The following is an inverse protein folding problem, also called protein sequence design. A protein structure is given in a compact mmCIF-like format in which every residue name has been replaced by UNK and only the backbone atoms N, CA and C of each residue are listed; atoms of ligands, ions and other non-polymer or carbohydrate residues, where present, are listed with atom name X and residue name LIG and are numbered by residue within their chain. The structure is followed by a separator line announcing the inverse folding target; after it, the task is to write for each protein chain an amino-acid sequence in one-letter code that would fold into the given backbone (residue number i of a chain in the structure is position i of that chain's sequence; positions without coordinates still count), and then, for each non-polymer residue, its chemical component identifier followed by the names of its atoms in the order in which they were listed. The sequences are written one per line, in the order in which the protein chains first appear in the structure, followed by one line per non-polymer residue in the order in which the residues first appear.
data_IF_935365332535
#
_entry.id   IF_935365332535
#
_cell.length_a   1.000
_cell.length_b   1.000
_cell.length_c   1.000
_cell.angle_alpha   90.00
_cell.angle_beta   90.00
_cell.angle_gamma   90.00
#
_symmetry.space_group_name_H-M   'P 1'
#
loop_
_entity.id
_entity.type
_entity.pdbx_description
1 polymer ?
#
# COMPACT_ATOMS: atom_id res chain seq x y z
N UNK A 1 0.93 55.95 26.03
CA UNK A 1 -0.02 54.68 26.61
C UNK A 1 -1.35 55.00 25.89
N UNK A 2 -2.59 55.48 26.00
CA UNK A 2 -3.22 54.90 24.80
C UNK A 2 -3.29 55.23 23.46
N UNK A 3 -2.72 55.56 22.94
CA UNK A 3 -2.65 55.42 20.93
C UNK A 3 -1.60 53.74 21.28
N UNK A 4 -0.78 53.58 22.11
CA UNK A 4 0.52 52.44 22.04
C UNK A 4 -0.91 51.52 21.94
N UNK A 5 -2.02 51.29 22.80
CA UNK A 5 -2.73 50.14 23.01
C UNK A 5 -3.83 49.89 22.38
N UNK A 6 -4.49 51.09 21.38
CA UNK A 6 -4.97 51.03 20.77
C UNK A 6 -4.61 50.70 19.45
N UNK A 7 -3.06 50.93 19.23
CA UNK A 7 -2.25 50.28 17.98
C UNK A 7 -2.42 48.78 18.32
N UNK A 8 -2.13 48.31 18.81
CA UNK A 8 -1.65 46.44 19.45
C UNK A 8 -3.14 45.91 19.49
N UNK A 9 -3.85 46.77 19.97
CA UNK A 9 -5.34 46.33 19.58
C UNK A 9 -5.97 46.34 18.10
N UNK A 10 -5.35 47.25 17.50
CA UNK A 10 -5.44 47.18 15.30
C UNK A 10 -5.52 45.83 15.27
N UNK A 11 -3.80 46.21 15.40
CA UNK A 11 -2.80 44.98 14.81
C UNK A 11 -3.10 43.69 15.19
N UNK A 12 -3.07 43.43 16.58
CA UNK A 12 -3.63 41.90 16.91
C UNK A 12 -5.11 41.47 16.19
N UNK A 13 -6.16 42.41 16.28
CA UNK A 13 -7.39 42.36 15.17
C UNK A 13 -7.17 42.17 13.79
N UNK A 14 -6.55 42.82 13.10
CA UNK A 14 -6.02 42.56 11.56
C UNK A 14 -5.31 41.22 12.14
N UNK A 15 -4.39 40.94 12.57
CA UNK A 15 -4.03 39.48 13.07
C UNK A 15 -4.01 38.10 12.46
N UNK A 16 -5.62 38.38 13.73
CA UNK A 16 -6.30 37.22 14.08
C UNK A 16 -7.06 37.05 12.52
N UNK A 17 -7.69 38.85 12.43
CA UNK A 17 -8.61 38.12 11.28
C UNK A 17 -7.95 38.01 10.09
N UNK A 18 -6.40 37.77 9.68
CA UNK A 18 -6.35 37.57 8.87
C UNK A 18 -5.69 35.62 8.66
N UNK A 19 -5.08 35.80 9.77
CA UNK A 19 -4.85 33.95 10.64
C UNK A 19 -6.30 33.08 10.04
N UNK A 20 -7.54 34.16 11.03
CA UNK A 20 -8.89 32.92 10.82
C UNK A 20 -9.22 33.01 9.26
N UNK A 21 -8.96 34.19 8.20
CA UNK A 21 -9.53 33.96 6.95
C UNK A 21 -8.48 32.75 6.50
N UNK A 22 -7.08 32.45 6.48
CA UNK A 22 -6.05 31.59 6.17
C UNK A 22 -6.66 30.08 6.64
N UNK A 23 -6.72 30.17 8.05
CA UNK A 23 -7.71 28.50 8.28
C UNK A 23 -8.87 28.32 7.83
N UNK A 24 -9.54 29.86 7.58
CA UNK A 24 -11.20 29.09 7.19
C UNK A 24 -11.11 28.88 5.25
N UNK A 25 -9.84 29.32 4.61
CA UNK A 25 -9.24 28.97 3.48
C UNK A 25 -9.01 27.39 3.13
N UNK A 26 -8.65 27.04 4.29
CA UNK A 26 -7.65 25.98 4.21
C UNK A 26 -8.55 25.03 4.56
N UNK A 27 -9.90 25.17 5.24
CA UNK A 27 -10.78 24.38 6.16
C UNK A 27 -12.03 24.24 5.23
N UNK A 28 -12.14 25.25 4.04
CA UNK A 28 -13.30 25.39 2.76
C UNK A 28 -12.85 24.42 1.65
N UNK A 29 -11.51 24.80 1.84
CA UNK A 29 -10.80 23.86 -0.06
C UNK A 29 -10.54 22.64 0.53
N UNK A 30 -9.85 22.57 1.66
CA UNK A 30 -9.63 21.32 2.15
C UNK A 30 -8.83 20.18 1.11
N UNK A 31 -7.90 20.89 0.75
CA UNK A 31 -6.51 19.85 -0.29
C UNK A 31 -6.76 18.30 -0.31
N UNK A 32 -6.47 17.86 1.66
CA UNK A 32 -6.21 16.29 1.90
C UNK A 32 -7.65 15.55 2.42
N UNK A 33 -8.97 16.56 2.03
CA UNK A 33 -10.18 16.05 2.21
C UNK A 33 -10.49 15.65 3.97
N UNK A 34 -9.76 15.74 4.50
CA UNK A 34 -9.44 15.46 6.20
C UNK A 34 -10.77 15.96 6.77
N UNK A 35 -11.68 16.89 6.47
CA UNK A 35 -12.96 17.59 6.97
C UNK A 35 -13.68 17.38 6.49
N UNK A 36 -13.70 17.25 4.83
CA UNK A 36 -15.07 17.29 4.21
C UNK A 36 -15.02 16.03 3.15
N UNK A 37 -15.74 15.95 2.30
CA UNK A 37 -15.77 15.39 0.91
C UNK A 37 -15.26 16.26 0.09
N UNK A 38 -14.72 15.94 -0.88
CA UNK A 38 -13.89 16.71 -1.92
C UNK A 38 -14.78 17.75 -3.14
N UNK A 39 -14.55 19.03 -2.85
CA UNK A 39 -15.67 19.58 -3.60
C UNK A 39 -15.18 19.86 -5.54
N UNK A 40 -15.23 18.70 -5.63
CA UNK A 40 -15.28 18.20 -6.90
C UNK A 40 -16.03 18.92 -8.36
N UNK A 41 -16.91 19.72 -8.08
CA UNK A 41 -17.74 20.49 -9.19
C UNK A 41 -17.04 22.01 -8.99
N UNK A 42 -16.45 22.20 -8.03
CA UNK A 42 -15.38 23.82 -7.75
C UNK A 42 -14.22 23.21 -7.88
N UNK A 43 -12.78 22.42 -7.69
CA UNK A 43 -11.73 22.41 -7.55
C UNK A 43 -11.34 20.97 -8.33
N UNK A 44 -9.77 20.90 -8.80
CA UNK A 44 -9.67 19.82 -8.74
C UNK A 44 -8.91 19.34 -7.73
N UNK A 45 -8.89 17.93 -7.29
CA UNK A 45 -8.27 17.36 -6.27
C UNK A 45 -7.20 16.41 -7.00
N UNK A 46 -5.85 16.74 -6.90
CA UNK A 46 -4.82 16.06 -7.31
C UNK A 46 -4.11 15.23 -6.26
N UNK A 47 -4.67 13.68 -6.47
CA UNK A 47 -3.93 12.83 -5.40
C UNK A 47 -2.56 12.23 -5.86
N UNK A 48 -1.46 13.31 -4.96
CA UNK A 48 -0.03 13.20 -5.55
C UNK A 48 0.31 12.25 -4.82
N UNK A 49 1.36 11.12 -5.45
CA UNK A 49 1.87 10.21 -5.04
C UNK A 49 3.01 10.30 -4.49
N UNK A 50 3.13 11.27 -4.00
CA UNK A 50 4.38 11.79 -3.08
C UNK A 50 3.64 12.37 -1.29
N UNK A 51 2.37 12.08 -1.80
CA UNK A 51 1.32 12.62 -0.75
C UNK A 51 0.89 11.43 0.64
N UNK A 52 0.82 10.41 -0.01
CA UNK A 52 -0.06 9.28 0.45
C UNK A 52 -0.70 9.63 1.51
N UNK A 53 0.43 9.50 2.49
CA UNK A 53 0.49 9.57 4.10
C UNK A 53 -0.80 10.49 4.82
N UNK A 54 -0.58 11.76 4.00
CA UNK A 54 -1.58 12.75 4.14
C UNK A 54 -2.87 12.53 3.69
N UNK A 55 -3.00 12.28 2.41
CA UNK A 55 -4.35 11.66 1.74
C UNK A 55 -5.15 10.52 2.12
N UNK A 56 -4.25 9.60 2.52
CA UNK A 56 -4.98 8.69 2.50
C UNK A 56 -6.08 8.35 4.23
N UNK A 57 -5.71 9.40 4.89
CA UNK A 57 -6.67 10.12 6.09
C UNK A 57 -8.05 10.40 5.47
N UNK A 58 -8.00 11.40 4.88
CA UNK A 58 -8.79 11.97 3.98
C UNK A 58 -10.23 11.61 2.96
N UNK A 59 -9.11 10.14 1.87
CA UNK A 59 -9.89 9.54 1.35
C UNK A 59 -10.46 8.54 2.32
N UNK A 60 -10.00 7.96 3.40
CA UNK A 60 -10.58 6.87 4.22
C UNK A 60 -11.75 7.56 4.86
N UNK A 61 -11.79 9.08 5.77
CA UNK A 61 -12.94 9.36 6.08
C UNK A 61 -13.76 9.56 5.55
N UNK A 62 -13.54 10.71 3.84
CA UNK A 62 -14.75 11.67 3.44
C UNK A 62 -15.09 11.28 1.92
N UNK A 63 -14.57 10.19 1.32
CA UNK A 63 -14.84 9.69 0.54
C UNK A 63 -16.14 8.80 0.20
N UNK A 64 -17.04 8.46 -0.37
CA UNK A 64 -17.74 7.22 -0.41
C UNK A 64 -17.33 5.68 -1.17
N UNK A 65 -16.96 4.82 -0.54
CA UNK A 65 -16.74 3.89 -1.27
C UNK A 65 -16.99 2.41 -0.69
N UNK A 66 -17.08 1.36 -1.42
CA UNK A 66 -17.49 -0.41 -1.07
C UNK A 66 -16.05 -0.93 -0.93
N UNK A 67 -15.32 -0.56 -1.42
CA UNK A 67 -13.94 -1.56 -2.04
C UNK A 67 -12.97 -0.70 -1.32
N UNK A 68 -11.79 -1.44 -0.84
CA UNK A 68 -10.51 -0.32 -1.23
C UNK A 68 -9.12 -1.01 -0.96
N UNK A 69 -8.48 -1.08 -1.78
CA UNK A 69 -6.91 -1.07 -1.65
C UNK A 69 -6.12 -1.01 -1.00
N UNK A 70 -5.37 -1.79 -0.24
CA UNK A 70 -4.58 -0.94 0.94
C UNK A 70 -2.96 -2.00 0.85
N UNK A 71 -1.96 -1.35 1.00
CA UNK A 71 -0.81 -1.72 1.20
C UNK A 71 0.24 -0.55 1.12
N UNK A 72 1.64 -1.24 0.49
CA UNK A 72 2.62 -0.29 0.32
C UNK A 72 2.88 -0.38 -1.40
N UNK A 73 3.95 -0.09 -2.17
CA UNK A 73 4.13 0.15 -3.08
C UNK A 73 3.66 -0.94 -4.04
N UNK A 74 3.36 -2.24 -3.53
CA UNK A 74 3.46 -3.14 -4.02
C UNK A 74 1.52 -3.36 -4.66
N UNK A 75 1.27 -2.30 -3.83
CA UNK A 75 -0.47 -2.18 -4.34
C UNK A 75 -0.67 -1.03 -5.54
N UNK A 76 0.38 -0.18 -5.49
CA UNK A 76 0.00 1.53 -6.21
C UNK A 76 -0.56 1.05 -7.40
N UNK A 77 0.23 0.43 -7.99
CA UNK A 77 -0.58 -0.41 -9.50
C UNK A 77 -1.47 -0.77 -9.77
N UNK A 78 -2.61 -1.64 -8.47
CA UNK A 78 -3.92 -2.23 -9.01
C UNK A 78 -4.54 -1.13 -9.44
N UNK A 79 -5.05 -1.31 -10.31
CA UNK A 79 -6.39 -0.43 -11.03
C UNK A 79 -8.28 -0.86 -10.39
N UNK A 80 -8.22 -0.27 -9.86
CA UNK A 80 -9.56 0.05 -8.98
C UNK A 80 -10.90 -0.29 -9.91
N UNK A 81 -10.77 -0.01 -11.49
CA UNK A 81 -11.40 0.18 -11.91
C UNK A 81 -11.80 -1.70 -12.40
N UNK A 82 -10.72 -2.17 -12.23
CA UNK A 82 -10.89 -3.62 -12.80
C UNK A 82 -10.95 -4.39 -10.88
N UNK A 83 -11.03 -3.55 -10.26
CA UNK A 83 -11.59 -4.51 -8.50
C UNK A 83 -13.25 -3.88 -8.90
N UNK A 84 -13.58 -2.55 -9.26
CA UNK A 84 -15.34 -2.22 -9.63
C UNK A 84 -15.86 -3.32 -10.65
N UNK A 85 -15.10 -3.78 -11.83
CA UNK A 85 -15.60 -4.38 -12.81
C UNK A 85 -15.89 -5.91 -12.00
N UNK A 86 -14.85 -6.57 -11.32
CA UNK A 86 -15.17 -7.70 -10.68
C UNK A 86 -15.79 -7.83 -9.78
N UNK A 87 -15.63 -7.30 -8.42
CA UNK A 87 -16.37 -7.08 -7.15
C UNK A 87 -17.27 -6.25 -7.24
N UNK A 88 -17.91 -5.52 -7.96
CA UNK A 88 -18.25 -4.24 -7.69
C UNK A 88 -18.34 -3.07 -6.95
N UNK A 89 -19.14 -2.42 -6.86
CA UNK A 89 -18.92 -0.83 -6.24
C UNK A 89 -18.47 0.04 -6.81
N UNK A 90 -17.99 1.31 -6.05
CA UNK A 90 -16.78 2.08 -5.88
C UNK A 90 -15.61 1.81 -5.52
N UNK A 91 -14.61 1.77 -5.47
CA UNK A 91 -13.20 1.54 -4.85
C UNK A 91 -12.09 2.63 -5.16
N UNK A 92 -11.88 2.62 -4.09
CA UNK A 92 -10.26 3.60 -4.03
C UNK A 92 -9.17 3.24 -3.41
N UNK A 93 -8.12 3.42 -3.58
CA UNK A 93 -6.71 3.10 -2.85
C UNK A 93 -6.28 3.42 -1.96
N UNK A 94 -5.87 2.68 -1.11
CA UNK A 94 -4.92 3.69 0.20
C UNK A 94 -3.22 3.01 0.41
N UNK A 95 -2.59 3.45 -0.76
CA UNK A 95 -1.72 2.48 -0.69
C UNK A 95 -0.38 3.81 -0.04
N UNK A 96 1.08 3.15 0.48
CA UNK A 96 2.00 4.06 0.91
C UNK A 96 2.93 3.53 0.41
N UNK A 97 4.26 4.19 -0.09
CA UNK A 97 5.19 3.15 -0.10
C UNK A 97 5.96 3.03 0.30
N UNK A 98 6.56 1.89 0.67
CA UNK A 98 7.27 1.78 1.96
C UNK A 98 6.84 1.43 3.33
N UNK A 99 5.47 1.46 3.17
CA UNK A 99 4.63 1.60 4.74
C UNK A 99 5.07 0.22 5.18
N UNK A 100 4.96 0.23 6.44
CA UNK A 100 4.84 -0.84 7.62
C UNK A 100 3.38 -1.22 7.66
N UNK A 101 3.24 -2.57 8.32
CA UNK A 101 1.78 -2.88 8.48
C UNK A 101 1.37 -2.22 9.45
N UNK A 102 1.79 -1.37 10.03
CA UNK A 102 0.72 -1.06 11.09
C UNK A 102 0.26 0.91 10.61
N UNK A 103 1.34 1.37 9.72
CA UNK A 103 1.11 2.43 8.75
C UNK A 103 -0.66 1.97 7.78
N UNK A 104 -0.25 0.88 7.10
CA UNK A 104 -1.36 0.27 6.74
C UNK A 104 -2.55 0.25 7.55
N UNK A 105 -2.53 -0.44 8.33
CA UNK A 105 -3.53 -0.73 9.12
C UNK A 105 -3.96 0.84 9.75
N UNK A 106 -3.41 1.68 10.15
CA UNK A 106 -4.28 2.86 10.08
C UNK A 106 -5.06 3.48 9.51
N UNK A 107 -4.28 3.86 7.87
CA UNK A 107 -5.47 4.41 7.51
C UNK A 107 -6.61 2.88 6.54
N UNK A 108 -6.69 1.75 7.07
CA UNK A 108 -7.64 0.72 6.67
C UNK A 108 -8.23 0.89 8.22
N UNK A 109 -7.88 1.12 9.38
CA UNK A 109 -8.72 1.54 10.80
C UNK A 109 -9.69 2.75 10.56
N UNK A 110 -8.81 3.90 10.23
CA UNK A 110 -10.03 5.04 9.61
C UNK A 110 -11.51 4.39 8.48
N UNK A 111 -10.56 3.87 7.16
CA UNK A 111 -11.78 3.54 6.47
C UNK A 111 -13.06 3.01 7.15
N UNK A 112 -12.31 1.69 7.93
CA UNK A 112 -13.34 0.66 8.39
C UNK A 112 -14.28 1.22 9.37
N UNK A 113 -13.65 2.57 10.16
CA UNK A 113 -14.43 3.43 10.80
C UNK A 113 -15.29 4.24 10.66
N UNK A 114 -15.19 4.65 9.29
CA UNK A 114 -15.82 5.97 8.76
C UNK A 114 -16.79 5.31 7.57
N UNK A 115 -16.42 3.97 6.87
CA UNK A 115 -17.18 3.78 5.84
C UNK A 115 -17.74 2.61 5.94
N UNK A 116 -19.63 2.92 6.34
CA UNK A 116 -20.49 2.19 6.08
C UNK A 116 -20.43 1.38 5.39
N UNK A 117 -20.20 1.51 4.31
CA UNK A 117 -20.62 1.01 3.08
C UNK A 117 -19.35 -0.02 3.05
N UNK A 118 -18.69 -0.23 3.82
CA UNK A 118 -17.25 -0.67 3.22
C UNK A 118 -17.73 -2.73 3.43
N UNK A 119 -17.37 -3.03 1.92
CA UNK A 119 -17.83 -4.37 1.96
C UNK A 119 -16.69 -5.31 1.42
N UNK A 120 -15.52 -4.37 0.84
CA UNK A 120 -14.23 -5.94 0.70
C UNK A 120 -12.96 -4.72 0.56
N UNK A 121 -12.07 -5.53 1.12
CA UNK A 121 -10.59 -4.95 1.19
C UNK A 121 -9.99 -5.78 0.71
N UNK A 122 -8.99 -5.22 -0.38
CA UNK A 122 -7.93 -6.00 -0.64
C UNK A 122 -6.65 -5.47 0.17
N UNK A 123 -5.80 -6.29 0.24
CA UNK A 123 -4.62 -6.05 1.14
C UNK A 123 -3.30 -6.87 0.83
N UNK A 124 -2.33 -6.12 0.59
CA UNK A 124 -1.03 -6.85 0.18
C UNK A 124 -0.24 -6.77 1.46
N UNK A 125 0.51 -7.94 1.53
CA UNK A 125 1.01 -8.74 3.33
C UNK A 125 2.59 -8.91 2.48
N UNK A 126 3.20 -7.37 2.51
CA UNK A 126 4.80 -7.84 2.12
C UNK A 126 6.11 -8.76 3.04
N UNK A 127 6.08 -9.87 2.01
CA UNK A 127 6.69 -10.86 2.45
C UNK A 127 7.97 -10.44 3.68
N UNK A 128 8.85 -9.77 2.68
CA UNK A 128 10.14 -9.16 3.38
C UNK A 128 9.65 -8.59 4.96
N UNK A 129 7.99 -8.39 5.74
CA UNK A 129 7.88 -7.43 6.30
C UNK A 129 6.99 -7.95 7.54
N UNK A 130 7.04 -9.07 7.58
CA UNK A 130 6.16 -10.15 8.26
C UNK A 130 7.20 -10.06 9.69
N UNK A 131 7.89 -9.79 9.89
CA UNK A 131 8.52 -9.88 11.15
C UNK A 131 8.72 -8.21 11.62
N UNK A 132 8.44 -7.39 11.14
CA UNK A 132 8.36 -5.90 11.22
C UNK A 132 7.59 -5.62 12.86
N UNK A 133 8.40 -4.66 13.90
CA UNK A 133 7.97 -4.58 14.92
C UNK A 133 6.33 -4.08 14.78
N UNK A 134 5.38 -4.49 15.42
CA UNK A 134 4.10 -4.07 15.13
C UNK A 134 3.59 -2.49 15.39
N UNK A 135 4.37 -2.04 16.12
CA UNK A 135 4.15 -0.22 16.40
C UNK A 135 5.06 0.71 15.60
N UNK A 136 6.03 -0.39 14.26
CA UNK A 136 6.68 0.37 13.40
C UNK A 136 6.21 1.53 12.64
N UNK A 137 6.70 2.84 13.17
CA UNK A 137 6.18 4.29 11.95
C UNK A 137 7.13 4.51 11.16
N UNK A 138 7.06 4.58 9.68
CA UNK A 138 8.41 4.92 9.14
C UNK A 138 8.73 6.23 9.10
N UNK A 139 9.60 6.39 10.03
CA UNK A 139 10.08 8.02 10.79
C UNK A 139 11.51 8.17 9.57
N UNK A 140 12.09 7.11 9.12
CA UNK A 140 13.12 7.43 8.25
C UNK A 140 12.78 7.69 6.66
N UNK A 141 11.54 7.58 6.71
CA UNK A 141 10.21 7.90 5.50
C UNK A 141 10.02 9.52 5.48
N UNK A 142 10.34 10.37 6.42
CA UNK A 142 9.62 11.73 6.94
C UNK A 142 8.59 11.66 7.94
N UNK A 143 8.61 12.31 8.52
CA UNK A 143 7.39 12.38 9.72
C UNK A 143 5.78 11.66 9.43
N UNK A 144 5.80 11.05 10.36
CA UNK A 144 4.40 10.78 10.22
C UNK A 144 2.95 11.34 10.92
N UNK A 145 1.90 12.37 9.86
CA UNK A 145 1.17 12.82 10.56
C UNK A 145 -0.12 12.55 10.99
N UNK A 146 0.34 12.21 12.10
CA UNK A 146 -0.40 11.40 13.14
C UNK A 146 -1.65 12.24 13.68
N UNK A 147 -1.62 13.18 13.68
CA UNK A 147 -2.31 14.47 13.40
C UNK A 147 -3.61 14.64 12.95
N UNK A 148 -3.44 13.97 11.71
CA UNK A 148 -4.74 13.87 10.68
C UNK A 148 -5.26 12.22 11.07
N UNK A 149 -4.99 11.60 11.46
CA UNK A 149 -4.86 10.03 11.86
C UNK A 149 -6.11 9.87 13.60
N UNK A 150 -6.07 11.25 14.24
CA UNK A 150 -6.89 10.66 15.31
C UNK A 150 -7.97 11.50 14.98
N UNK A 151 -8.78 11.71 16.05
CA UNK A 151 -9.89 13.05 16.32
C UNK A 151 -9.49 14.15 17.00
N UNK A 152 -8.80 14.61 17.31
CA UNK A 152 -8.51 15.87 18.12
C UNK A 152 -8.19 17.04 17.00
N UNK A 153 -9.21 17.52 16.81
CA UNK A 153 -9.31 19.38 15.88
C UNK A 153 -7.24 20.03 16.59
N UNK A 154 -7.30 20.17 17.80
CA UNK A 154 -6.51 20.84 17.96
C UNK A 154 -5.19 20.71 17.41
N UNK A 155 -4.66 19.67 17.25
CA UNK A 155 -3.27 19.66 16.90
C UNK A 155 -3.74 19.65 15.39
N UNK A 156 -4.40 19.51 14.34
CA UNK A 156 -4.49 20.35 13.21
C UNK A 156 -3.67 21.43 12.65
N UNK A 157 -3.48 22.23 13.83
CA UNK A 157 -2.63 23.76 13.79
C UNK A 157 -1.67 23.24 12.25
N UNK A 158 -1.00 22.23 12.13
CA UNK A 158 -0.04 21.67 11.63
C UNK A 158 -0.61 21.53 10.38
N UNK A 159 -1.49 21.21 9.85
CA UNK A 159 -2.71 21.03 8.52
C UNK A 159 -2.95 22.90 8.29
N UNK A 160 -3.85 23.12 8.81
CA UNK A 160 -4.27 24.38 8.58
C UNK A 160 -3.77 25.76 8.69
N UNK A 161 -2.53 25.51 9.06
CA UNK A 161 -1.88 26.59 9.75
C UNK A 161 -0.09 26.68 8.29
N UNK A 162 -0.21 25.39 7.65
CA UNK A 162 0.86 24.75 7.15
C UNK A 162 0.96 25.87 5.74
N UNK A 163 2.12 26.28 5.71
CA UNK A 163 2.59 27.49 4.80
C UNK A 163 2.09 26.42 3.21
N UNK A 164 2.43 25.36 3.18
CA UNK A 164 2.67 24.52 2.01
C UNK A 164 0.94 24.32 1.65
N UNK A 165 0.23 24.19 2.24
CA UNK A 165 -1.19 24.13 2.47
C UNK A 165 -1.49 25.58 1.62
N UNK A 166 -1.40 26.28 2.40
CA UNK A 166 -2.16 27.55 2.34
C UNK A 166 -1.77 27.72 0.45
N UNK A 167 0.12 28.56 0.20
CA UNK A 167 -0.18 28.59 -0.65
C UNK A 167 0.60 27.49 -2.14
N UNK A 168 0.58 26.50 -1.94
CA UNK A 168 1.07 25.45 -3.07
C UNK A 168 0.07 24.73 -3.28
N UNK A 169 -0.93 24.63 -2.50
CA UNK A 169 -2.49 24.19 -2.21
C UNK A 169 -3.55 24.80 -2.88
N UNK A 170 -3.99 25.18 -1.89
CA UNK A 170 -5.27 26.15 -1.88
C UNK A 170 -5.33 27.16 -2.36
N UNK A 171 -4.09 27.92 -2.75
CA UNK A 171 -4.07 29.27 -3.58
C UNK A 171 -3.42 28.50 -5.05
N UNK A 172 -3.32 27.29 -4.93
CA UNK A 172 -3.25 27.11 -6.27
C UNK A 172 -4.17 26.79 -7.37
N UNK A 173 -5.36 26.09 -6.51
CA UNK A 173 -6.52 25.35 -6.60
C UNK A 173 -7.64 26.63 -6.64
N UNK A 174 -7.32 27.85 -6.08
CA UNK A 174 -8.06 28.77 -6.63
C UNK A 174 -7.91 29.76 -7.96
N UNK A 175 -6.70 29.54 -8.05
CA UNK A 175 -6.36 29.90 -9.52
C UNK A 175 -6.81 29.20 -10.54
N UNK A 176 -6.53 27.51 -10.84
CA UNK A 176 -6.77 27.18 -11.72
C UNK A 176 -8.00 26.85 -11.56
N UNK A 177 -9.11 27.34 -11.87
CA UNK A 177 -10.41 27.01 -11.78
C UNK A 177 -10.90 26.29 -13.35
N UNK A 178 -10.14 25.86 -14.49
CA UNK A 178 -10.59 25.71 -15.58
C UNK A 178 -10.88 23.83 -15.53
N UNK A 179 -9.46 23.38 -14.37
CA UNK A 179 -9.94 22.05 -14.09
C UNK A 179 -11.13 22.10 -12.54
N UNK A 180 -11.88 20.65 -12.77
CA UNK A 180 -12.53 20.08 -11.74
C UNK A 180 -12.55 18.60 -11.00
N UNK A 181 -12.64 18.55 -10.95
CA UNK A 181 -12.55 16.12 -9.89
C UNK A 181 -11.61 16.26 -9.21
N UNK A 182 -11.40 15.03 -9.49
CA UNK A 182 -10.08 14.37 -8.81
C UNK A 182 -9.55 13.13 -9.46
N UNK A 183 -8.37 13.41 -9.25
CA UNK A 183 -6.88 12.40 -9.62
C UNK A 183 -8.19 10.73 -10.20
N UNK A 184 -7.79 10.39 -10.82
CA UNK A 184 -8.49 8.56 -11.02
C UNK A 184 -7.37 7.97 -10.16
N UNK A 185 -8.45 6.81 -9.89
CA UNK A 185 -7.75 6.25 -8.68
C UNK A 185 -6.58 5.16 -9.27
N UNK A 186 -6.89 5.02 -10.41
CA UNK A 186 -6.53 3.85 -11.45
C UNK A 186 -4.80 4.44 -11.82
N UNK A 187 -4.79 5.82 -11.83
CA UNK A 187 -3.49 7.26 -11.66
C UNK A 187 -3.12 7.39 -10.13
N UNK A 188 -3.96 7.25 -9.14
CA UNK A 188 -3.16 7.77 -7.85
C UNK A 188 -2.09 6.57 -7.52
N UNK A 189 -0.93 7.22 -7.44
CA UNK A 189 0.23 6.48 -6.51
C UNK A 189 0.47 5.32 -7.81
N UNK A 190 0.12 5.02 -8.80
CA UNK A 190 0.46 4.48 -10.24
C UNK A 190 2.30 5.25 -10.27
N UNK A 191 2.48 4.13 -10.49
CA UNK A 191 4.19 4.14 -10.29
C UNK A 191 4.73 3.51 -12.20
N UNK A 192 3.63 2.78 -12.37
CA UNK A 192 3.67 2.19 -13.85
C UNK A 192 4.92 2.54 -15.26
N UNK A 193 4.35 3.52 -15.94
CA UNK A 193 5.03 4.61 -16.52
C UNK A 193 6.37 5.24 -16.25
N UNK A 194 6.64 5.44 -14.75
CA UNK A 194 7.86 5.39 -14.30
C UNK A 194 9.19 4.52 -14.89
N UNK A 195 8.99 3.72 -14.70
CA UNK A 195 10.07 2.64 -14.41
C UNK A 195 9.94 1.74 -15.53
N UNK A 196 11.50 1.08 -16.19
CA UNK A 196 11.56 -0.16 -17.10
C UNK A 196 11.36 -1.03 -16.27
N UNK A 197 11.04 -2.23 -17.07
CA UNK A 197 11.24 -3.64 -16.44
C UNK A 197 11.94 -4.41 -17.24
N UNK A 198 12.30 -5.61 -16.66
CA UNK A 198 13.20 -6.80 -17.42
C UNK A 198 14.39 -6.99 -16.70
N UNK A 199 15.07 -8.32 -17.38
CA UNK A 199 16.17 -8.60 -16.95
C UNK A 199 17.10 -8.07 -16.47
N UNK A 200 17.40 -6.79 -17.05
CA UNK A 200 18.50 -5.94 -17.08
C UNK A 200 18.87 -4.76 -15.74
N UNK A 201 17.42 -4.67 -15.51
CA UNK A 201 17.04 -4.12 -14.50
C UNK A 201 17.24 -4.49 -12.92
N UNK A 202 15.85 -5.75 -13.16
CA UNK A 202 16.23 -6.87 -11.95
C UNK A 202 17.21 -7.39 -11.47
N UNK A 203 18.32 -8.00 -11.94
CA UNK A 203 19.68 -8.56 -12.37
C UNK A 203 20.00 -7.69 -11.66
N UNK A 204 20.32 -6.17 -12.05
CA UNK A 204 21.54 -5.33 -11.89
C UNK A 204 23.14 -5.55 -12.00
N UNK A 205 23.79 -5.53 -10.61
CA UNK A 205 25.19 -6.13 -10.77
C UNK A 205 24.95 -7.88 -10.79
N UNK A 206 24.33 -8.43 -10.44
CA UNK A 206 24.20 -9.86 -10.01
C UNK A 206 25.03 -10.23 -11.08
N UNK A 207 25.90 -11.60 -11.18
CA UNK A 207 26.36 -12.20 -11.70
C UNK A 207 26.23 -13.95 -11.88
N UNK A 208 25.65 -14.08 -10.44
CA UNK A 208 25.78 -15.36 -10.00
C UNK A 208 24.99 -15.52 -8.61
N UNK A 209 24.14 -16.04 -8.42
CA UNK A 209 23.55 -16.62 -6.93
C UNK A 209 24.37 -18.12 -6.34
N UNK A 210 25.08 -17.75 -4.75
CA UNK A 210 26.01 -19.13 -4.71
C UNK A 210 25.00 -19.06 -3.46
N UNK A 211 24.09 -20.11 -3.11
CA UNK A 211 23.74 -20.16 -1.57
C UNK A 211 24.76 -20.74 -0.56
N UNK A 212 24.15 -19.61 0.43
CA UNK A 212 24.98 -19.80 2.01
C UNK A 212 24.63 -21.08 2.41
N UNK A 213 25.77 -21.51 2.67
CA UNK A 213 26.16 -23.18 3.47
C UNK A 213 25.04 -23.53 4.42
N UNK A 214 24.87 -22.17 4.95
CA UNK A 214 23.83 -22.71 6.27
C UNK A 214 22.47 -21.84 5.95
N UNK A 215 21.40 -22.03 6.12
CA UNK A 215 20.11 -21.59 6.40
C UNK A 215 19.85 -21.61 7.46
N UNK A 216 19.25 -20.51 8.29
CA UNK A 216 19.14 -20.33 9.36
C UNK A 216 17.43 -20.23 9.29
N UNK A 217 16.75 -20.79 10.60
CA UNK A 217 15.33 -20.41 10.70
C UNK A 217 15.07 -19.42 11.46
N UNK A 218 13.54 -19.58 11.68
CA UNK A 218 13.13 -18.23 12.57
C UNK A 218 12.65 -18.53 13.64
N UNK A 219 13.53 -17.92 14.40
CA UNK A 219 13.70 -18.11 15.61
C UNK A 219 12.23 -17.62 17.17
N UNK A 220 12.63 -18.14 17.78
CA UNK A 220 11.13 -17.75 19.18
C UNK A 220 10.61 -16.48 19.26
N UNK A 221 11.90 -15.63 19.37
CA UNK A 221 11.46 -14.18 19.25
C UNK A 221 10.81 -13.66 18.09
N UNK A 222 11.32 -13.96 16.84
CA UNK A 222 10.81 -13.33 15.61
C UNK A 222 9.71 -13.67 15.07
N UNK A 223 9.40 -14.50 15.82
CA UNK A 223 8.16 -15.86 16.02
C UNK A 223 6.70 -14.70 16.68
N UNK A 224 7.25 -14.68 17.55
CA UNK A 224 6.51 -13.75 18.95
C UNK A 224 6.21 -12.43 18.12
N UNK A 225 7.31 -11.57 17.55
CA UNK A 225 7.10 -10.25 17.01
C UNK A 225 6.10 -10.45 15.60
N UNK A 226 6.26 -11.73 14.68
CA UNK A 226 5.61 -12.01 13.44
C UNK A 226 3.74 -12.11 14.06
N UNK A 227 3.71 -12.87 14.83
CA UNK A 227 2.07 -12.83 15.75
C UNK A 227 2.06 -12.06 16.26
N UNK A 228 2.57 -11.12 17.00
CA UNK A 228 2.12 -9.48 17.63
C UNK A 228 1.69 -8.69 16.03
N UNK A 229 2.63 -8.93 15.14
CA UNK A 229 2.31 -7.73 14.30
C UNK A 229 1.37 -8.18 13.21
N UNK A 230 1.28 -9.29 12.74
CA UNK A 230 -0.02 -9.97 11.77
C UNK A 230 -1.45 -9.94 12.59
N UNK A 231 -1.41 -9.87 13.95
CA UNK A 231 -2.45 -10.06 14.67
C UNK A 231 -2.99 -8.86 15.11
N UNK A 232 -2.35 -7.90 15.25
CA UNK A 232 -2.87 -6.52 15.63
C UNK A 232 -3.13 -5.84 14.10
N UNK A 233 -2.29 -5.88 13.47
CA UNK A 233 -2.40 -5.08 12.01
C UNK A 233 -3.26 -5.87 11.16
N UNK A 234 -3.13 -7.21 10.86
CA UNK A 234 -4.17 -7.57 10.27
C UNK A 234 -5.66 -8.28 10.27
N UNK A 235 -5.17 -9.23 11.73
CA UNK A 235 -6.20 -9.98 12.14
C UNK A 235 -7.36 -9.26 12.85
N UNK A 236 -6.60 -8.43 13.78
CA UNK A 236 -7.50 -7.82 14.48
C UNK A 236 -8.50 -7.19 14.13
N UNK A 237 -8.67 -6.61 12.78
CA UNK A 237 -9.36 -5.86 11.63
C UNK A 237 -10.35 -6.81 10.86
N UNK A 238 -9.84 -7.99 10.53
CA UNK A 238 -10.96 -8.76 10.30
C UNK A 238 -12.02 -9.14 11.54
N UNK A 239 -11.59 -9.59 12.43
CA UNK A 239 -12.57 -9.97 14.21
C UNK A 239 -13.20 -8.54 14.18
N UNK A 240 -12.76 -8.04 14.36
CA UNK A 240 -13.56 -6.24 14.52
C UNK A 240 -14.77 -6.13 13.67
N UNK A 241 -14.55 -6.47 12.24
CA UNK A 241 -15.61 -5.85 11.16
C UNK A 241 -16.00 -7.65 10.73
N UNK A 242 -16.56 -8.45 10.72
CA UNK A 242 -17.09 -9.67 10.65
C UNK A 242 -17.93 -9.20 9.26
N UNK A 243 -18.57 -8.21 8.74
CA UNK A 243 -19.56 -8.21 7.68
C UNK A 243 -18.48 -7.78 6.48
N UNK A 244 -17.18 -7.56 6.82
CA UNK A 244 -16.60 -6.49 5.46
C UNK A 244 -15.30 -8.14 5.36
N UNK A 245 -15.37 -8.75 3.77
CA UNK A 245 -14.65 -9.65 3.12
C UNK A 245 -12.83 -8.94 2.86
N UNK A 246 -12.20 -9.54 3.91
CA UNK A 246 -10.41 -9.45 3.83
C UNK A 246 -9.91 -10.62 2.45
N UNK A 247 -9.67 -10.01 1.45
CA UNK A 247 -8.59 -10.64 0.23
C UNK A 247 -7.28 -10.12 0.41
N UNK A 248 -6.75 -10.42 1.79
CA UNK A 248 -5.33 -11.07 1.44
C UNK A 248 -4.14 -11.68 1.12
N UNK A 249 -3.36 -10.85 0.30
CA UNK A 249 -2.11 -11.94 -0.66
C UNK A 249 -0.85 -11.43 0.07
N UNK A 250 -0.18 -12.61 0.00
CA UNK A 250 1.52 -12.14 -0.20
C UNK A 250 2.20 -12.14 -1.41
N UNK A 251 2.69 -10.65 -1.44
CA UNK A 251 3.37 -10.42 -2.69
C UNK A 251 4.28 -11.50 -3.29
N UNK A 252 4.25 -11.56 -4.76
CA UNK A 252 5.04 -12.89 -5.35
C UNK A 252 6.14 -11.95 -5.97
N UNK A 253 7.47 -12.09 -4.87
CA UNK A 253 8.49 -11.60 -5.27
C UNK A 253 9.34 -12.41 -6.32
N UNK A 254 10.05 -11.42 -6.97
CA UNK A 254 10.53 -12.37 -8.51
C UNK A 254 11.90 -13.91 -7.56
N UNK A 255 12.02 -14.28 -8.18
CA UNK A 255 13.26 -15.35 -8.37
C UNK A 255 14.64 -14.80 -7.38
N UNK A 256 14.72 -13.61 -8.21
CA UNK A 256 15.90 -13.01 -7.54
C UNK A 256 15.63 -12.40 -6.66
N UNK A 257 14.90 -12.26 -5.60
CA UNK A 257 14.68 -12.14 -4.39
C UNK A 257 14.98 -13.62 -3.25
N UNK A 258 14.30 -14.37 -4.16
CA UNK A 258 14.67 -15.55 -3.11
C UNK A 258 15.96 -16.44 -3.85
N UNK A 259 16.56 -16.13 -4.79
CA UNK A 259 17.94 -16.10 -5.10
C UNK A 259 19.11 -15.68 -3.88
N UNK A 260 18.32 -14.03 -3.72
CA UNK A 260 19.31 -13.66 -2.58
C UNK A 260 19.32 -14.06 -1.31
N UNK A 261 17.80 -14.38 -0.64
CA UNK A 261 17.40 -15.05 0.32
C UNK A 261 18.27 -16.42 0.55
N UNK A 262 18.94 -17.06 -0.47
CA UNK A 262 19.53 -18.29 -0.21
C UNK A 262 20.96 -17.63 0.26
N UNK A 263 21.28 -17.11 -0.71
CA UNK A 263 22.92 -16.22 -0.41
C UNK A 263 22.37 -15.82 0.73
N UNK A 264 22.16 -15.47 1.77
CA UNK A 264 21.83 -14.50 2.41
C UNK A 264 21.52 -15.41 3.88
N UNK A 265 21.57 -16.41 3.66
CA UNK A 265 21.09 -18.01 4.57
C UNK A 265 19.97 -17.25 4.93
N UNK A 266 18.63 -16.74 4.44
CA UNK A 266 17.77 -16.64 5.32
C UNK A 266 16.42 -17.32 4.07
N UNK A 267 16.46 -17.89 3.59
CA UNK A 267 15.62 -18.82 2.99
C UNK A 267 14.62 -19.60 3.63
N UNK A 268 14.97 -20.41 4.86
CA UNK A 268 13.97 -21.01 5.60
C UNK A 268 13.25 -20.50 6.61
N UNK A 269 13.79 -19.55 6.99
CA UNK A 269 13.52 -18.28 7.86
C UNK A 269 12.18 -17.88 7.14
N UNK A 270 12.29 -17.43 5.75
CA UNK A 270 11.22 -16.91 5.20
C UNK A 270 9.89 -17.75 4.91
N UNK A 271 10.11 -18.94 4.40
CA UNK A 271 9.25 -19.75 4.25
C UNK A 271 8.56 -19.98 5.54
N UNK A 272 9.47 -20.00 6.89
CA UNK A 272 8.72 -20.43 8.30
C UNK A 272 8.26 -19.24 8.55
N UNK A 273 8.14 -18.10 8.03
CA UNK A 273 7.35 -16.97 8.45
C UNK A 273 5.96 -16.56 7.49
N UNK A 274 6.54 -16.92 6.79
CA UNK A 274 5.26 -16.86 5.58
C UNK A 274 4.08 -18.33 6.32
N UNK A 275 4.73 -19.11 6.45
CA UNK A 275 3.79 -20.52 7.40
C UNK A 275 3.11 -20.23 8.23
N UNK A 276 4.19 -19.28 9.24
CA UNK A 276 3.44 -18.67 10.77
C UNK A 276 2.37 -17.44 10.41
N UNK A 277 2.53 -16.72 9.47
CA UNK A 277 1.52 -15.97 8.99
C UNK A 277 0.33 -16.40 8.81
N UNK A 278 0.14 -17.55 7.69
CA UNK A 278 -1.08 -17.88 7.15
C UNK A 278 -1.54 -18.69 8.18
N UNK A 279 -1.00 -19.39 8.48
CA UNK A 279 -1.60 -20.46 9.61
C UNK A 279 -2.75 -19.33 10.95
N UNK A 280 -2.31 -17.81 11.07
CA UNK A 280 -2.70 -17.10 11.89
C UNK A 280 -3.86 -16.78 11.24
N UNK A 281 -3.46 -16.18 9.92
CA UNK A 281 -5.06 -15.10 9.30
C UNK A 281 -5.65 -16.29 8.73
N UNK A 282 -5.81 -17.82 8.26
CA UNK A 282 -6.98 -18.91 8.37
C UNK A 282 -7.79 -19.28 9.32
N UNK A 283 -7.41 -18.51 10.24
CA UNK A 283 -8.54 -18.62 11.30
C UNK A 283 -9.59 -17.70 11.12
N UNK A 284 -9.43 -16.87 10.52
CA UNK A 284 -10.45 -15.42 10.26
C UNK A 284 -11.32 -15.75 9.35
N UNK A 285 -12.86 -16.36 9.23
CA UNK A 285 -13.75 -16.62 8.66
C UNK A 285 -13.89 -15.78 7.06
N UNK A 286 -13.70 -14.35 7.50
CA UNK A 286 -14.18 -13.42 6.49
C UNK A 286 -12.60 -13.02 5.93
N UNK A 287 -11.86 -13.76 5.65
CA UNK A 287 -10.41 -13.26 5.52
C UNK A 287 -9.82 -14.25 4.37
N UNK A 288 -9.98 -14.17 3.08
CA UNK A 288 -9.45 -14.75 1.78
C UNK A 288 -8.04 -15.07 2.00
N UNK A 289 -7.15 -15.47 1.85
CA UNK A 289 -5.59 -15.46 1.94
C UNK A 289 -5.07 -16.40 0.29
N UNK A 290 -4.19 -15.09 -0.10
CA UNK A 290 -4.00 -15.63 -1.59
C UNK A 290 -2.70 -15.82 -1.31
N UNK A 291 -2.05 -16.66 -2.10
CA UNK A 291 -0.92 -16.91 -2.54
C UNK A 291 0.11 -17.45 -4.41
N UNK A 292 0.15 -16.50 -4.96
CA UNK A 292 1.23 -16.53 -6.20
C UNK A 292 2.33 -17.03 -6.53
N UNK A 293 3.18 -17.26 -5.38
CA UNK A 293 4.45 -17.36 -5.57
C UNK A 293 5.23 -18.76 -5.89
N UNK A 294 4.56 -19.40 -6.23
CA UNK A 294 4.56 -20.84 -6.93
C UNK A 294 3.90 -20.87 -8.47
N UNK A 295 3.82 -19.33 -9.13
CA UNK A 295 3.04 -19.43 -9.95
C UNK A 295 4.52 -19.31 -11.42
N UNK A 296 4.97 -19.71 -11.87
CA UNK A 296 6.35 -19.82 -12.42
C UNK A 296 6.25 -18.50 -13.64
N UNK A 297 5.25 -18.79 -13.90
CA UNK A 297 4.87 -17.06 -15.33
C UNK A 297 4.89 -15.71 -14.49
N UNK A 298 4.68 -15.88 -13.27
CA UNK A 298 4.64 -14.37 -12.69
C UNK A 298 6.06 -14.44 -11.88
N UNK A 299 6.56 -15.35 -11.18
CA UNK A 299 8.06 -15.03 -10.53
C UNK A 299 9.20 -15.02 -10.78
N UNK A 300 9.15 -15.99 -12.03
CA UNK A 300 10.43 -16.67 -13.10
C UNK A 300 11.13 -15.65 -13.96
N UNK A 301 9.53 -15.02 -15.00
CA UNK A 301 9.78 -14.13 -15.69
C UNK A 301 9.98 -13.09 -15.24
N UNK A 302 11.63 -12.79 -15.26
CA UNK A 302 12.11 -11.12 -14.94
C UNK A 302 11.32 -9.82 -15.67
N UNK A 303 10.90 -10.11 -16.62
CA UNK A 303 10.20 -8.80 -17.65
C UNK A 303 8.83 -8.42 -16.77
N UNK A 304 8.38 -9.23 -15.71
CA UNK A 304 7.41 -8.81 -14.50
C UNK A 304 7.41 -7.77 -13.70
N UNK A 305 9.18 -7.77 -13.40
CA UNK A 305 9.51 -6.83 -12.72
C UNK A 305 10.38 -5.36 -12.88
N UNK A 306 10.58 -4.94 -12.01
CA UNK A 306 11.93 -3.40 -12.04
C UNK A 306 12.79 -3.45 -11.12
N UNK A 307 12.27 -4.54 -10.49
CA UNK A 307 13.46 -4.48 -9.32
C UNK A 307 13.49 -6.22 -8.58
N UNK A 308 14.00 -6.40 -7.72
CA UNK A 308 13.57 -8.18 -7.01
C UNK A 308 12.28 -8.57 -6.86
N UNK A 309 11.96 -7.40 -6.77
CA UNK A 309 9.98 -7.63 -5.91
C UNK A 309 8.64 -7.02 -6.50
N UNK A 310 9.42 -5.71 -7.18
CA UNK A 310 8.20 -4.63 -7.52
C UNK A 310 7.77 -5.52 -8.94
N UNK A 311 6.53 -6.01 -9.07
CA UNK A 311 5.68 -6.50 -10.32
C UNK A 311 5.11 -5.05 -10.85
N UNK A 312 4.96 -5.62 -12.25
CA UNK A 312 4.47 -4.67 -13.22
C UNK A 312 2.82 -4.67 -12.64
N UNK A 313 1.98 -3.59 -13.49
CA UNK A 313 0.40 -3.68 -13.34
C UNK A 313 0.04 -4.49 -14.12
N UNK A 314 0.61 -5.29 -14.96
CA UNK A 314 -0.76 -6.39 -15.57
C UNK A 314 -0.71 -7.75 -14.76
N UNK A 315 0.65 -7.69 -13.90
CA UNK A 315 0.74 -8.52 -12.71
C UNK A 315 -0.68 -8.33 -11.59
N UNK A 316 -0.38 -7.42 -11.21
CA UNK A 316 -1.75 -6.61 -10.04
C UNK A 316 -3.41 -7.29 -10.78
N UNK A 317 -3.39 -6.54 -11.99
CA UNK A 317 -4.26 -6.78 -12.93
C UNK A 317 -4.81 -8.33 -12.94
N UNK A 318 -4.14 -9.00 -12.82
CA UNK A 318 -4.11 -10.84 -13.32
C UNK A 318 -4.54 -11.31 -11.51
N UNK A 319 -3.63 -10.64 -10.81
CA UNK A 319 -4.32 -10.88 -9.21
C UNK A 319 -5.39 -11.10 -8.78
N UNK A 320 -6.25 -9.34 -9.46
CA UNK A 320 -7.45 -9.32 -9.27
C UNK A 320 -8.26 -10.50 -9.83
N UNK A 321 -8.22 -10.73 -11.32
CA UNK A 321 -8.76 -11.69 -11.59
C UNK A 321 -8.90 -12.92 -11.14
N UNK A 322 -7.54 -13.44 -10.62
CA UNK A 322 -7.59 -14.56 -9.97
C UNK A 322 -7.85 -14.87 -8.85
N UNK A 323 -7.98 -13.14 -7.47
CA UNK A 323 -9.01 -13.44 -6.39
C UNK A 323 -10.27 -13.70 -6.96
N UNK A 324 -11.30 -13.13 -7.65
CA UNK A 324 -12.64 -13.25 -8.67
C UNK A 324 -12.90 -14.62 -8.43
N UNK A 325 -11.78 -15.43 -9.18
CA UNK A 325 -11.92 -16.79 -9.60
C UNK A 325 -11.49 -17.67 -8.08
N UNK A 326 -10.66 -17.43 -7.34
CA UNK A 326 -10.32 -17.96 -6.13
C UNK A 326 -9.30 -18.78 -6.53
N UNK A 327 -8.39 -18.51 -7.90
CA UNK A 327 -7.03 -18.90 -7.97
C UNK A 327 -6.22 -18.46 -7.35
N UNK A 328 -5.09 -19.70 -6.32
CA UNK A 328 -4.44 -19.29 -5.30
C UNK A 328 -5.12 -19.02 -3.42
N UNK A 329 -6.24 -19.03 -3.79
CA UNK A 329 -6.58 -19.77 -2.40
C UNK A 329 -5.51 -20.33 -1.23
N UNK A 330 -5.52 -20.04 -0.68
CA UNK A 330 -5.18 -20.76 0.42
C UNK A 330 -5.77 -21.17 1.46
N UNK A 331 -5.95 -22.69 1.92
CA UNK A 331 -7.10 -22.82 2.79
C UNK A 331 -5.80 -23.52 4.20
N UNK A 332 -6.61 -24.31 5.30
CA UNK A 332 -5.52 -25.01 5.94
C UNK A 332 -5.35 -26.47 5.07
N UNK A 333 -6.12 -27.15 4.48
CA UNK A 333 -6.23 -28.69 3.80
C UNK A 333 -5.09 -28.58 2.84
N UNK A 334 -5.05 -27.00 1.90
CA UNK A 334 -4.03 -27.00 0.68
C UNK A 334 -2.33 -26.47 0.89
N UNK A 335 -2.67 -25.43 2.70
CA UNK A 335 -1.39 -24.87 2.82
C UNK A 335 0.17 -25.46 2.54
N UNK A 336 0.06 -26.48 3.19
CA UNK A 336 1.12 -27.67 3.51
C UNK A 336 1.93 -28.17 2.03
N UNK A 337 1.07 -28.39 1.08
CA UNK A 337 1.66 -28.24 -0.26
C UNK A 337 1.56 -27.72 -1.02
N UNK A 338 1.28 -26.37 -0.70
CA UNK A 338 1.69 -24.97 -1.67
C UNK A 338 3.19 -24.56 -1.60
N UNK A 339 3.24 -24.45 0.60
CA UNK A 339 4.81 -24.29 0.63
C UNK A 339 5.82 -25.68 0.67
N UNK A 340 5.08 -26.85 0.42
CA UNK A 340 6.39 -27.55 -0.03
C UNK A 340 6.55 -27.25 -1.36
N UNK A 341 5.44 -27.10 -2.18
CA UNK A 341 5.93 -26.29 -3.36
C UNK A 341 6.77 -25.28 -4.12
N UNK A 342 6.78 -24.46 -2.64
CA UNK A 342 7.39 -23.18 -2.56
C UNK A 342 8.59 -23.49 -2.38
N UNK A 343 9.27 -23.98 -1.62
CA UNK A 343 10.36 -24.61 -1.06
C UNK A 343 11.23 -25.78 -2.49
N UNK A 344 10.35 -26.19 -2.36
CA UNK A 344 10.94 -26.92 -3.68
C UNK A 344 11.28 -26.49 -4.94
N UNK A 345 10.66 -25.11 -5.50
CA UNK A 345 10.73 -24.26 -6.62
C UNK A 345 12.19 -23.79 -6.37
N UNK A 346 12.00 -22.86 -5.61
CA UNK A 346 13.09 -22.06 -5.36
C UNK A 346 14.57 -22.35 -4.62
N UNK A 347 14.24 -23.68 -3.92
CA UNK A 347 15.79 -24.49 -3.80
C UNK A 347 15.88 -25.28 -4.85
N UNK A 348 15.31 -25.50 -5.50
CA UNK A 348 15.86 -26.47 -6.21
C UNK A 348 16.28 -26.09 -7.61
N UNK A 349 15.56 -24.36 -8.10
CA UNK A 349 15.62 -23.46 -9.33
C UNK A 349 17.41 -23.17 -9.80
N UNK A 350 17.49 -23.22 -11.01
CA UNK A 350 18.78 -23.05 -11.71
C UNK A 350 19.00 -21.48 -11.60
N UNK A 351 19.25 -21.07 -10.94
CA UNK A 351 19.38 -19.39 -10.74
C UNK A 351 20.01 -18.87 -12.08
N UNK A 352 21.00 -19.69 -12.73
CA UNK A 352 22.05 -19.27 -13.63
C UNK A 352 21.20 -19.18 -14.94
N UNK A 353 19.79 -19.75 -15.12
CA UNK A 353 18.73 -19.49 -16.55
C UNK A 353 18.39 -18.22 -16.35
N UNK A 354 18.48 -17.08 -15.19
CA UNK A 354 17.76 -16.16 -15.12
C UNK A 354 18.77 -14.64 -16.03
N UNK A 355 20.32 -15.24 -15.64
CA UNK A 355 21.06 -14.63 -16.79
C UNK A 355 20.50 -15.22 -18.31
N UNK A 356 20.20 -15.71 -18.69
CA UNK A 356 19.76 -16.23 -20.37
C UNK A 356 19.00 -15.38 -20.26
N UNK A 357 17.69 -14.94 -19.75
CA UNK A 357 16.51 -14.12 -20.06
C UNK A 357 17.14 -12.65 -20.56
N UNK A 358 16.28 -12.39 -21.63
CA UNK A 358 16.46 -11.22 -22.34
C UNK A 358 15.23 -9.84 -22.26
N UNK A 359 15.60 -8.64 -21.95
CA UNK A 359 14.56 -7.57 -21.75
C UNK A 359 13.60 -7.92 -22.97
N UNK A 360 12.09 -7.84 -22.79
CA UNK A 360 11.12 -7.58 -24.23
C UNK A 360 11.48 -6.27 -24.33
N UNK A 361 11.43 -5.88 -26.14
CA UNK A 361 11.29 -4.47 -26.53
C UNK A 361 9.87 -4.13 -26.47
N UNK A 362 9.25 -3.59 -25.89
CA UNK A 362 8.09 -2.51 -25.68
C UNK A 362 7.19 -3.31 -24.53
N UNK A 363 6.32 -2.54 -24.48
CA UNK A 363 5.10 -2.88 -23.65
C UNK A 363 4.52 -3.57 -24.06
N UNK A 364 4.64 -5.25 -24.58
CA UNK A 364 3.38 -6.22 -24.62
C UNK A 364 3.49 -6.65 -22.88
N UNK A 365 2.51 -7.11 -23.00
CA UNK A 365 1.52 -7.82 -21.77
C UNK A 365 1.32 -9.27 -22.22
N UNK A 366 2.28 -10.05 -21.50
CA UNK A 366 2.32 -11.11 -21.80
C UNK A 366 1.50 -11.87 -21.90
N UNK A 367 0.87 -12.72 -22.95
CA UNK A 367 -0.03 -13.37 -23.18
C UNK A 367 -0.85 -14.27 -21.86
N UNK A 368 -0.15 -14.75 -21.25
CA UNK A 368 -0.20 -15.44 -19.84
C UNK A 368 -1.80 -14.30 -19.04
N UNK A 369 -0.83 -13.41 -18.93
CA UNK A 369 -1.71 -11.92 -18.39
C UNK A 369 -3.18 -11.78 -18.83
N UNK A 370 -3.05 -11.98 -20.26
CA UNK A 370 -4.23 -11.33 -21.02
C UNK A 370 -5.72 -12.71 -20.82
N UNK A 371 -5.43 -13.87 -19.90
CA UNK A 371 -6.60 -14.93 -20.08
C UNK A 371 -6.74 -14.44 -18.59
#
# INVERSE_FOLDING_TARGET
MKKSIQWLTVFFAVFLAAVGLAVGLVVYIDPYMHYHAPLTNQFFYELADVEERNLNDGIARNMCFNGVIVGTSMTENFRTSIAEELFGGTWVKLPFSGSSFRESAMALETALKNQKGLRCVIRGLDMGKLIEDPELLRWDLGDYPTYLYDDDPFNDVYYVLNRDMLYNRCLSMLMDREKTGITDFDDYACWQKKYVFGPSQVLGEHKEFTRAAEQRHLTDAERATLRENITQNVGALAEAYPQVEFYCFFTPYSAVWWGEALERGTFLRQLEAERAAAELLLAYDNLHLFSWNTVEQVTLDLNNYKDDRHYAQWVNDWMLRQMATGYGLLTAENLEQMLSKEKKLYWQFDYASLFLQTDTVGEKIPEFFLQ
#
